data_IF_947891414000
#
_entry.id   IF_947891414000
#
_cell.length_a   1.000
_cell.length_b   1.000
_cell.length_c   1.000
_cell.angle_alpha   90.00
_cell.angle_beta   90.00
_cell.angle_gamma   90.00
#
_symmetry.space_group_name_H-M   'P 1'
#
loop_
_entity.id
_entity.type
_entity.pdbx_description
1 polymer ?
#
# COMPACT_ATOMS: atom_id res chain seq x y z
N UNK A 1 14.78 65.76 8.12
CA UNK A 1 15.96 64.47 7.63
C UNK A 1 16.25 63.51 8.66
N UNK A 2 16.25 63.96 9.88
CA UNK A 2 16.36 62.55 10.69
C UNK A 2 15.65 61.80 11.57
N UNK A 3 14.42 62.91 11.85
CA UNK A 3 13.04 62.15 12.20
C UNK A 3 12.21 60.88 11.58
N UNK A 4 12.57 61.01 9.92
CA UNK A 4 12.03 60.25 8.80
C UNK A 4 12.50 59.22 8.83
N UNK A 5 14.40 59.00 9.15
CA UNK A 5 15.34 57.86 9.07
C UNK A 5 14.61 57.00 10.44
N UNK A 6 14.38 57.88 11.87
CA UNK A 6 14.18 57.38 12.49
C UNK A 6 12.63 56.43 12.81
N UNK A 7 11.95 56.73 11.89
CA UNK A 7 10.58 56.24 11.79
C UNK A 7 10.96 54.52 10.59
N UNK A 8 11.32 55.33 9.72
CA UNK A 8 12.17 54.06 8.49
C UNK A 8 12.82 52.98 9.29
N UNK A 9 13.59 53.16 10.38
CA UNK A 9 14.30 52.15 10.91
C UNK A 9 12.98 51.22 12.38
N UNK A 10 12.42 52.07 12.70
CA UNK A 10 11.13 51.86 13.62
C UNK A 10 10.57 50.66 12.95
N UNK A 11 9.90 50.64 11.44
CA UNK A 11 8.97 50.52 10.72
C UNK A 11 9.17 48.57 10.75
N UNK A 12 10.86 49.09 9.98
CA UNK A 12 11.37 47.70 9.91
C UNK A 12 12.09 47.03 10.93
N UNK A 13 12.17 47.40 11.86
CA UNK A 13 12.25 46.61 13.18
C UNK A 13 10.81 45.81 13.98
N UNK A 14 9.55 46.15 13.08
CA UNK A 14 8.55 45.32 13.54
C UNK A 14 7.86 44.78 12.48
N UNK A 15 8.65 44.58 11.37
CA UNK A 15 8.31 43.46 10.14
C UNK A 15 9.08 42.25 10.29
N UNK A 16 10.48 42.07 11.14
CA UNK A 16 11.27 41.36 11.20
C UNK A 16 10.27 40.09 11.79
N UNK A 17 9.86 40.39 13.07
CA UNK A 17 9.60 39.00 13.88
C UNK A 17 8.22 38.21 12.92
N UNK A 18 7.59 38.98 12.57
CA UNK A 18 6.58 38.62 11.42
C UNK A 18 6.68 37.31 10.18
N UNK A 19 8.24 37.36 10.03
CA UNK A 19 8.76 36.40 9.27
C UNK A 19 8.87 35.04 8.94
N UNK A 20 9.45 34.81 10.86
CA UNK A 20 9.85 33.83 11.63
C UNK A 20 8.47 32.89 11.88
N UNK A 21 7.22 33.08 11.68
CA UNK A 21 5.88 32.48 12.07
C UNK A 21 5.46 31.86 10.92
N UNK A 22 6.52 31.00 9.90
CA UNK A 22 6.58 29.91 9.23
C UNK A 22 6.43 29.27 10.13
N UNK A 23 5.02 28.11 10.14
CA UNK A 23 5.09 26.76 10.95
C UNK A 23 6.12 26.09 11.03
N UNK A 24 6.45 26.52 12.74
CA UNK A 24 7.12 25.65 13.24
C UNK A 24 6.28 24.18 13.94
N UNK A 25 6.12 23.64 13.30
CA UNK A 25 5.36 22.38 13.81
C UNK A 25 5.43 22.10 15.29
N UNK A 26 5.11 21.94 16.20
CA UNK A 26 5.24 21.41 17.58
C UNK A 26 6.14 20.29 17.46
N UNK A 27 7.72 20.49 17.89
CA UNK A 27 8.75 19.64 17.82
C UNK A 27 8.76 18.12 18.60
N UNK A 28 7.08 17.88 18.82
CA UNK A 28 7.13 16.43 18.96
C UNK A 28 5.37 15.70 18.43
N UNK A 29 5.05 16.38 17.40
CA UNK A 29 3.99 16.02 16.75
C UNK A 29 4.56 15.05 15.42
N UNK A 30 3.94 13.72 15.41
CA UNK A 30 4.37 12.70 14.72
C UNK A 30 3.63 12.80 13.24
N UNK A 31 3.47 12.84 11.99
CA UNK A 31 2.59 13.39 10.54
C UNK A 31 2.56 12.14 9.93
N UNK A 32 1.44 11.56 10.20
CA UNK A 32 1.44 10.14 9.50
C UNK A 32 0.49 10.17 8.19
N UNK A 33 0.65 9.46 7.28
CA UNK A 33 0.52 9.88 5.98
C UNK A 33 0.04 8.35 5.20
N UNK A 34 -0.79 8.72 3.96
CA UNK A 34 -1.77 7.53 3.60
C UNK A 34 -1.26 7.48 1.94
N UNK A 35 -1.55 6.35 1.32
CA UNK A 35 -1.78 6.45 -0.14
C UNK A 35 -3.36 6.61 -0.53
N UNK A 36 -4.13 7.03 -1.40
CA UNK A 36 -5.56 6.97 -1.79
C UNK A 36 -6.09 5.84 -1.86
N UNK A 37 -6.09 5.02 -1.30
CA UNK A 37 -6.53 3.57 -1.52
C UNK A 37 -7.06 3.33 -0.04
N UNK A 38 -8.48 2.66 0.31
CA UNK A 38 -8.79 1.63 1.59
C UNK A 38 -7.91 1.12 2.39
N UNK A 39 -7.29 0.44 1.67
CA UNK A 39 -6.03 -0.48 2.88
C UNK A 39 -5.29 0.46 3.28
N UNK A 40 -4.75 1.80 2.92
CA UNK A 40 -4.05 2.62 3.35
C UNK A 40 -4.75 3.49 3.61
N UNK A 41 -5.65 3.66 4.19
CA UNK A 41 -6.76 4.66 4.72
C UNK A 41 -6.52 4.00 6.17
N UNK A 42 -7.29 2.38 6.22
CA UNK A 42 -7.31 1.39 6.91
C UNK A 42 -6.11 1.33 8.29
N UNK A 43 -4.79 1.31 7.53
CA UNK A 43 -3.67 1.37 7.63
C UNK A 43 -2.79 2.23 8.59
N UNK A 44 -3.25 3.64 7.95
CA UNK A 44 -3.00 4.95 8.15
C UNK A 44 -3.76 5.24 9.74
N UNK A 45 -4.52 4.77 9.68
CA UNK A 45 -5.43 5.18 10.78
C UNK A 45 -4.83 4.14 12.30
N UNK A 46 -4.79 2.58 11.84
CA UNK A 46 -3.82 1.68 12.96
C UNK A 46 -2.87 2.26 12.96
N UNK A 47 -1.95 2.75 12.37
CA UNK A 47 -0.57 3.47 13.28
C UNK A 47 -1.07 4.79 13.87
N UNK A 48 -1.59 5.68 13.99
CA UNK A 48 -2.52 6.65 14.53
C UNK A 48 -3.03 6.03 15.73
N UNK A 49 -3.87 5.29 15.67
CA UNK A 49 -4.57 5.17 16.80
C UNK A 49 -3.20 4.30 17.96
N UNK A 50 -2.68 3.57 17.27
CA UNK A 50 -1.30 2.55 18.35
C UNK A 50 -0.32 3.99 19.08
N UNK A 51 -0.06 4.99 18.66
CA UNK A 51 0.83 5.68 18.77
C UNK A 51 0.01 6.72 19.69
N UNK A 52 -1.61 7.31 19.42
CA UNK A 52 -2.31 8.23 20.11
C UNK A 52 -2.34 7.29 21.52
N UNK A 53 -2.77 6.02 21.41
CA UNK A 53 -2.77 5.17 22.53
C UNK A 53 -1.55 5.17 23.64
N UNK A 54 -0.67 4.94 23.01
CA UNK A 54 0.83 5.59 23.68
C UNK A 54 1.53 6.32 24.35
N UNK A 55 0.55 7.75 24.06
CA UNK A 55 0.55 8.95 24.25
C UNK A 55 1.21 10.12 23.62
N UNK A 56 1.77 9.59 21.82
CA UNK A 56 2.49 10.45 21.29
C UNK A 56 0.83 11.41 20.64
N UNK A 57 1.51 12.75 20.11
CA UNK A 57 0.80 13.39 19.59
C UNK A 57 0.61 13.18 17.58
N UNK A 58 -0.61 12.70 17.49
CA UNK A 58 -0.36 12.15 15.98
C UNK A 58 -1.35 13.29 15.05
N UNK A 59 -0.94 13.42 13.87
CA UNK A 59 -1.54 14.54 12.47
C UNK A 59 -1.45 13.14 11.50
N UNK A 60 -2.99 13.75 10.61
CA UNK A 60 -3.11 12.70 9.90
C UNK A 60 -3.09 13.40 8.45
N UNK A 61 -1.98 12.88 7.54
CA UNK A 61 -2.56 13.33 6.15
C UNK A 61 -2.73 12.35 5.29
N UNK A 62 -4.04 12.02 5.17
CA UNK A 62 -4.76 10.58 4.58
C UNK A 62 -4.73 11.17 2.71
N UNK A 63 -4.74 10.53 1.93
CA UNK A 63 -4.92 10.63 0.69
C UNK A 63 -4.23 11.27 0.13
N UNK A 64 -2.69 10.52 -0.23
CA UNK A 64 -1.65 11.13 -0.98
C UNK A 64 -2.00 11.05 -2.23
N UNK A 65 -1.69 10.94 -3.39
CA UNK A 65 -1.27 10.71 -4.62
C UNK A 65 -0.69 9.85 -5.41
N UNK A 66 -0.56 8.33 -4.61
CA UNK A 66 0.53 7.62 -5.06
C UNK A 66 1.96 7.91 -4.57
N UNK A 67 2.65 6.71 -4.60
CA UNK A 67 3.94 6.90 -3.88
C UNK A 67 4.49 7.99 -4.50
N UNK A 68 4.94 8.50 -6.21
CA UNK A 68 5.90 9.52 -5.95
C UNK A 68 5.69 11.03 -4.87
N UNK A 69 4.24 11.14 -4.76
CA UNK A 69 3.90 12.07 -3.93
C UNK A 69 3.85 11.77 -2.42
N UNK A 70 3.90 10.40 -2.04
CA UNK A 70 4.03 10.33 -0.58
C UNK A 70 5.80 10.03 0.21
N UNK A 71 6.51 9.38 -1.16
CA UNK A 71 7.64 9.60 -1.14
C UNK A 71 8.74 10.86 -0.97
N UNK A 72 8.09 12.15 -1.47
CA UNK A 72 8.61 13.53 -1.72
C UNK A 72 8.21 14.15 -0.50
N UNK A 73 6.79 13.52 -0.14
CA UNK A 73 6.47 13.97 1.37
C UNK A 73 7.72 13.85 2.54
N UNK A 74 7.47 12.24 2.52
CA UNK A 74 8.71 11.89 3.49
C UNK A 74 10.33 12.16 3.40
N UNK A 75 10.72 12.32 2.56
CA UNK A 75 11.89 12.68 2.28
C UNK A 75 12.27 14.28 2.41
N UNK A 76 11.12 14.75 2.52
CA UNK A 76 11.48 16.42 2.75
C UNK A 76 11.09 16.88 4.20
N UNK A 77 10.70 15.61 4.84
CA UNK A 77 10.15 16.14 6.22
C UNK A 77 8.38 16.90 6.40
N UNK A 78 7.69 16.76 5.11
CA UNK A 78 6.22 17.06 5.62
C UNK A 78 5.72 16.09 6.33
N UNK A 79 5.71 15.10 6.14
CA UNK A 79 5.48 13.40 6.95
C UNK A 79 6.44 12.74 7.19
N UNK A 80 6.53 12.06 8.16
CA UNK A 80 7.33 11.58 8.88
C UNK A 80 7.19 9.55 9.33
N UNK A 81 5.64 9.26 8.42
CA UNK A 81 5.41 7.85 8.41
C UNK A 81 4.45 7.88 7.37
N UNK A 82 4.28 6.54 6.77
CA UNK A 82 3.26 6.25 6.14
C UNK A 82 3.54 4.75 5.69
N UNK A 83 2.61 3.75 5.73
CA UNK A 83 2.50 2.21 5.06
C UNK A 83 2.86 2.50 3.34
N UNK A 84 4.28 1.33 3.55
CA UNK A 84 4.62 1.83 1.83
C UNK A 84 5.08 -0.53 1.94
N UNK A 85 4.68 0.13 0.30
CA UNK A 85 4.83 -1.70 -0.01
C UNK A 85 6.54 -1.90 -0.44
N UNK A 86 6.97 -3.43 0.05
CA UNK A 86 8.41 -3.59 -0.42
C UNK A 86 8.75 -3.72 -1.56
N UNK A 87 7.80 -4.50 -2.43
CA UNK A 87 7.27 -4.07 -4.34
C UNK A 87 8.17 -2.70 -4.86
N UNK A 88 6.99 -2.11 -4.05
CA UNK A 88 6.93 -0.97 -4.69
C UNK A 88 8.33 -0.01 -4.32
N UNK A 89 8.79 0.04 -3.13
CA UNK A 89 10.35 0.44 -3.00
C UNK A 89 11.26 0.08 -4.07
N UNK A 90 11.03 -1.61 -4.12
CA UNK A 90 11.98 -1.80 -4.97
C UNK A 90 12.32 -1.35 -6.49
N UNK A 91 10.86 -1.29 -6.72
CA UNK A 91 10.99 -1.33 -8.75
C UNK A 91 10.36 0.22 -8.55
N UNK A 92 9.72 1.02 -8.18
CA UNK A 92 9.09 2.23 -8.28
C UNK A 92 10.03 3.75 -7.53
N UNK A 93 10.78 3.58 -6.73
CA UNK A 93 11.71 4.05 -6.01
C UNK A 93 13.22 3.94 -6.18
N UNK A 94 13.58 2.79 -6.35
CA UNK A 94 14.84 2.72 -6.26
C UNK A 94 14.98 1.60 -7.67
N UNK A 95 14.27 1.63 -8.44
CA UNK A 95 14.15 1.09 -9.73
C UNK A 95 15.21 -0.21 -10.03
N UNK A 96 15.45 -0.61 -9.30
CA UNK A 96 15.91 -2.05 -9.62
C UNK A 96 15.15 -3.62 -10.06
N UNK A 97 15.83 -4.17 -10.46
CA UNK A 97 15.36 -5.66 -10.85
C UNK A 97 14.24 -6.31 -10.11
N UNK A 98 13.29 -6.68 -11.23
CA UNK A 98 12.46 -7.65 -10.21
C UNK A 98 13.41 -8.60 -9.29
N UNK A 99 12.63 -8.86 -7.88
CA UNK A 99 13.15 -10.27 -7.34
C UNK A 99 11.89 -10.43 -7.22
N UNK A 100 12.06 -12.11 -6.51
CA UNK A 100 10.44 -13.00 -6.28
C UNK A 100 10.79 -13.05 -4.52
N UNK A 101 12.26 -13.23 -3.95
CA UNK A 101 11.95 -13.87 -2.80
C UNK A 101 11.61 -12.36 -1.88
N UNK A 102 10.83 -12.83 -0.58
CA UNK A 102 10.33 -11.20 0.43
C UNK A 102 11.43 -11.19 1.38
N UNK A 103 12.12 -11.87 1.19
CA UNK A 103 13.16 -11.24 2.54
C UNK A 103 14.76 -10.87 2.27
N UNK A 104 14.61 -11.30 0.57
CA UNK A 104 15.61 -10.46 -0.42
C UNK A 104 15.28 -9.29 -0.65
N UNK A 105 13.69 -8.92 -1.19
CA UNK A 105 13.50 -7.94 -1.29
C UNK A 105 13.51 -6.72 -0.25
N UNK A 106 13.17 -7.18 0.89
CA UNK A 106 12.99 -6.97 2.35
C UNK A 106 14.10 -6.19 2.68
N UNK A 107 15.11 -7.31 2.63
CA UNK A 107 16.79 -6.30 2.92
C UNK A 107 17.04 -5.68 2.18
N UNK A 108 17.27 -5.94 0.59
CA UNK A 108 17.71 -4.77 -0.39
C UNK A 108 16.81 -3.46 0.05
N UNK A 109 15.29 -3.53 0.18
CA UNK A 109 14.83 -2.00 0.27
C UNK A 109 15.33 -1.59 1.72
N UNK A 110 15.19 -1.98 2.89
CA UNK A 110 15.74 -2.02 4.05
C UNK A 110 17.27 -1.11 3.96
N UNK A 111 18.30 -1.64 3.16
CA UNK A 111 19.76 -1.24 3.14
C UNK A 111 19.33 0.14 2.52
N UNK A 112 19.00 0.35 0.99
CA UNK A 112 19.09 1.23 0.13
C UNK A 112 18.11 2.18 1.02
N UNK A 113 16.88 2.30 1.55
CA UNK A 113 16.54 3.32 2.19
C UNK A 113 17.31 4.07 2.97
N UNK A 114 17.99 3.50 3.86
CA UNK A 114 18.52 3.85 5.01
C UNK A 114 19.96 4.79 4.60
N UNK A 115 20.18 3.88 3.33
CA UNK A 115 21.51 4.32 2.83
C UNK A 115 21.64 6.06 1.86
N UNK A 116 20.36 5.85 1.51
CA UNK A 116 19.92 7.01 0.47
C UNK A 116 19.34 8.15 0.83
N UNK A 117 17.92 7.70 1.89
CA UNK A 117 17.06 8.49 2.52
C UNK A 117 16.76 8.86 3.21
N UNK A 118 17.73 8.29 4.92
CA UNK A 118 17.59 8.37 6.21
C UNK A 118 16.22 7.88 6.40
N UNK A 119 15.63 6.89 5.98
CA UNK A 119 14.22 6.25 6.02
C UNK A 119 14.62 4.86 6.50
N UNK A 120 13.27 4.36 7.36
CA UNK A 120 13.59 2.88 8.21
C UNK A 120 12.53 2.36 7.55
N UNK A 121 12.62 1.14 6.96
CA UNK A 121 11.84 0.13 7.05
C UNK A 121 11.09 -0.41 8.22
N UNK A 122 10.30 -0.83 9.27
CA UNK A 122 9.88 -1.45 10.20
C UNK A 122 9.40 -2.86 9.94
N UNK A 123 9.02 -3.94 10.86
CA UNK A 123 8.83 -5.38 10.59
C UNK A 123 7.87 -5.36 9.21
N UNK A 124 7.62 -6.16 8.05
CA UNK A 124 6.98 -6.44 6.65
C UNK A 124 5.73 -7.03 7.56
N UNK A 125 4.92 -7.42 7.07
CA UNK A 125 3.17 -8.23 7.34
C UNK A 125 3.19 -8.99 6.51
N UNK A 126 3.02 -10.43 7.20
CA UNK A 126 2.80 -11.42 5.96
C UNK A 126 1.88 -11.14 5.08
N UNK A 127 1.13 -10.60 4.47
CA UNK A 127 -0.05 -10.00 3.59
C UNK A 127 0.79 -9.45 1.84
N UNK A 128 0.42 -9.71 1.25
CA UNK A 128 0.98 -9.64 -0.34
C UNK A 128 0.15 -9.13 -1.10
N UNK A 129 -0.09 -7.77 -1.15
CA UNK A 129 -0.65 -6.87 -1.63
C UNK A 129 -0.23 -7.10 -3.24
N UNK A 130 0.53 -7.86 -4.08
CA UNK A 130 1.15 -8.08 -5.51
C UNK A 130 -0.06 -8.01 -6.41
N UNK A 131 -0.10 -7.68 -7.13
CA UNK A 131 -0.66 -7.84 -8.42
C UNK A 131 -1.15 -9.47 -8.40
N UNK A 132 -2.08 -9.62 -9.16
CA UNK A 132 -2.26 -11.15 -9.26
C UNK A 132 -3.41 -11.29 -10.04
N UNK A 133 -3.98 -13.00 -10.47
CA UNK A 133 -4.82 -13.79 -10.87
C UNK A 133 -5.32 -13.82 -9.91
N UNK A 134 -6.96 -13.84 -10.19
CA UNK A 134 -8.11 -14.91 -9.07
C UNK A 134 -9.30 -15.59 -10.12
N UNK A 135 -9.83 -16.39 -9.72
CA UNK A 135 -10.76 -17.18 -10.29
C UNK A 135 -11.73 -17.72 -9.64
N UNK A 136 -13.25 -17.19 -9.68
CA UNK A 136 -14.46 -18.01 -8.77
C UNK A 136 -14.46 -19.69 -8.39
N UNK A 137 -15.13 -20.03 -7.85
CA UNK A 137 -15.03 -21.52 -7.31
C UNK A 137 -15.60 -22.39 -8.19
N UNK A 138 -16.61 -21.60 -9.41
CA UNK A 138 -16.75 -22.73 -10.38
C UNK A 138 -15.93 -23.20 -11.51
N UNK A 139 -14.71 -21.89 -12.04
CA UNK A 139 -14.10 -22.36 -12.63
C UNK A 139 -12.98 -23.47 -11.84
N UNK A 140 -12.25 -23.00 -10.95
CA UNK A 140 -11.65 -24.44 -9.78
C UNK A 140 -12.09 -25.83 -9.83
N UNK A 141 -13.31 -25.92 -9.80
CA UNK A 141 -14.28 -27.11 -9.90
C UNK A 141 -14.08 -27.59 -11.06
N UNK A 142 -14.63 -26.22 -12.23
CA UNK A 142 -14.74 -26.66 -13.80
C UNK A 142 -13.18 -27.53 -14.59
N UNK A 143 -12.14 -26.75 -14.33
CA UNK A 143 -10.90 -26.78 -14.71
C UNK A 143 -9.26 -27.25 -13.75
N UNK A 144 -9.86 -27.49 -12.56
CA UNK A 144 -9.07 -27.56 -11.49
C UNK A 144 -7.75 -26.88 -11.36
N UNK A 145 -7.94 -25.53 -11.88
CA UNK A 145 -7.29 -25.14 -11.92
C UNK A 145 -6.51 -24.09 -10.58
N UNK A 146 -5.45 -24.17 -9.81
CA UNK A 146 -4.75 -23.21 -8.74
C UNK A 146 -3.87 -22.44 -9.62
N UNK A 147 -3.06 -22.72 -9.65
CA UNK A 147 -1.68 -22.07 -9.90
C UNK A 147 -1.56 -20.96 -11.93
N UNK A 148 -0.95 -20.45 -11.51
CA UNK A 148 -1.32 -19.51 -12.94
C UNK A 148 -0.79 -20.40 -14.60
N UNK A 149 0.13 -21.36 -13.76
CA UNK A 149 0.68 -22.34 -14.83
C UNK A 149 -0.70 -23.26 -15.35
N UNK A 150 -1.21 -23.21 -14.39
CA UNK A 150 -2.81 -24.08 -14.67
C UNK A 150 -3.58 -23.74 -15.39
N UNK A 151 -4.04 -22.02 -15.21
CA UNK A 151 -5.00 -20.86 -15.74
C UNK A 151 -3.63 -20.89 -16.95
N UNK A 152 -3.00 -21.18 -17.64
CA UNK A 152 -2.10 -20.92 -18.85
C UNK A 152 -2.45 -22.23 -19.57
N UNK A 153 -2.53 -23.37 -19.00
CA UNK A 153 -2.74 -24.43 -19.58
C UNK A 153 -4.29 -24.68 -20.14
N UNK A 154 -4.86 -23.76 -19.75
CA UNK A 154 -6.51 -23.86 -20.23
C UNK A 154 -6.78 -22.74 -20.89
N UNK A 155 -6.17 -21.72 -20.84
CA UNK A 155 -5.88 -19.91 -21.27
C UNK A 155 -7.47 -19.88 -22.64
N UNK A 156 -6.95 -20.98 -23.61
CA UNK A 156 -8.01 -20.92 -24.78
C UNK A 156 -9.49 -21.02 -24.06
N UNK A 157 -9.76 -21.15 -23.25
CA UNK A 157 -11.33 -21.59 -22.72
C UNK A 157 -11.29 -20.93 -21.63
N UNK A 158 -10.98 -19.75 -21.32
CA UNK A 158 -10.93 -18.95 -20.52
C UNK A 158 -10.98 -17.44 -20.64
N UNK A 159 -11.79 -16.74 -20.53
CA UNK A 159 -12.29 -15.51 -20.59
C UNK A 159 -11.36 -14.10 -19.40
N UNK A 160 -10.42 -13.24 -19.46
CA UNK A 160 -10.30 -13.12 -18.54
C UNK A 160 -10.41 -11.32 -18.37
N UNK A 161 -11.23 -10.87 -17.66
CA UNK A 161 -11.16 -9.48 -17.33
C UNK A 161 -10.37 -9.02 -16.39
N UNK A 162 -10.20 -7.64 -16.87
CA UNK A 162 -8.99 -6.60 -16.46
C UNK A 162 -8.99 -5.04 -16.85
N UNK A 163 -7.80 -4.56 -16.23
CA UNK A 163 -7.73 -2.88 -16.93
C UNK A 163 -7.28 -3.01 -18.07
N UNK A 164 -7.84 -1.76 -19.05
CA UNK A 164 -7.36 -1.77 -20.55
C UNK A 164 -6.21 -2.09 -21.39
N UNK A 165 -5.07 -1.27 -20.22
CA UNK A 165 -3.95 -1.74 -20.50
C UNK A 165 -3.34 -2.29 -19.94
N UNK A 166 -3.50 -4.23 -19.45
CA UNK A 166 -3.08 -5.41 -19.25
C UNK A 166 -2.31 -5.68 -20.17
N UNK A 167 -3.03 -5.52 -21.42
CA UNK A 167 -2.95 -6.55 -22.88
C UNK A 167 -1.61 -5.96 -23.28
N UNK A 168 -0.66 -4.78 -22.71
CA UNK A 168 -0.24 -3.91 -22.93
C UNK A 168 1.13 -4.17 -22.50
N UNK A 169 1.09 -3.94 -20.76
CA UNK A 169 1.91 -3.55 -19.59
C UNK A 169 3.01 -5.45 -19.77
N UNK A 170 4.14 -4.74 -19.59
CA UNK A 170 5.35 -6.09 -19.27
C UNK A 170 5.09 -6.13 -17.77
N UNK A 171 4.32 -5.86 -17.12
CA UNK A 171 3.77 -7.02 -15.77
C UNK A 171 2.60 -7.36 -16.11
N UNK A 172 1.64 -7.50 -17.18
CA UNK A 172 0.66 -7.92 -17.72
C UNK A 172 0.32 -9.30 -18.31
N UNK A 173 -0.11 -9.06 -19.24
CA UNK A 173 -0.20 -10.26 -20.47
C UNK A 173 0.91 -10.58 -20.81
N UNK A 174 1.83 -9.69 -21.77
CA UNK A 174 3.07 -9.81 -22.17
C UNK A 174 4.01 -10.28 -21.32
N UNK A 175 4.31 -10.21 -20.01
CA UNK A 175 5.04 -10.48 -19.08
C UNK A 175 4.64 -12.44 -18.44
N UNK A 176 3.02 -12.79 -18.56
CA UNK A 176 2.47 -13.81 -18.05
C UNK A 176 2.86 -14.75 -19.08
N UNK A 177 2.90 -14.52 -20.58
CA UNK A 177 3.33 -15.13 -21.72
C UNK A 177 4.37 -15.26 -21.69
N UNK A 178 5.80 -14.68 -21.30
CA UNK A 178 6.93 -14.98 -21.37
C UNK A 178 7.23 -15.82 -20.51
N UNK A 179 6.40 -15.87 -18.56
CA UNK A 179 7.01 -16.82 -18.05
C UNK A 179 6.03 -18.40 -18.03
N UNK A 180 4.82 -18.10 -18.42
CA UNK A 180 4.48 -19.21 -18.26
C UNK A 180 3.61 -19.80 -19.73
N UNK A 181 4.49 -19.26 -20.78
CA UNK A 181 4.09 -19.63 -21.79
C UNK A 181 3.70 -19.26 -22.82
N UNK A 182 3.80 -19.03 -23.98
CA UNK A 182 2.61 -18.62 -25.00
C UNK A 182 1.87 -18.96 -25.18
N UNK A 183 0.60 -18.36 -24.38
CA UNK A 183 -1.16 -18.84 -24.56
C UNK A 183 -1.85 -17.89 -25.25
N UNK A 184 -3.33 -18.25 -25.35
CA UNK A 184 -3.74 -17.39 -25.94
C UNK A 184 -5.31 -17.94 -25.26
N UNK A 185 -5.54 -16.30 -24.56
CA UNK A 185 -6.98 -16.33 -24.11
C UNK A 185 -7.82 -17.05 -25.12
N UNK A 186 -8.76 -17.27 -24.40
CA UNK A 186 -10.39 -17.62 -25.41
C UNK A 186 -11.16 -15.66 -25.58
N UNK A 187 -11.08 -15.04 -24.90
CA UNK A 187 -10.96 -13.40 -24.72
C UNK A 187 -10.26 -12.78 -23.80
N UNK A 188 -10.44 -11.57 -24.04
CA UNK A 188 -9.73 -10.22 -22.79
C UNK A 188 -10.54 -9.30 -22.85
N UNK A 189 -11.34 -8.87 -21.38
CA UNK A 189 -12.33 -8.02 -21.25
C UNK A 189 -11.70 -7.05 -20.00
N UNK A 190 -12.02 -5.84 -21.65
CA UNK A 190 -10.87 -4.38 -20.82
C UNK A 190 -12.57 -3.44 -19.63
N UNK A 191 -12.09 -3.21 -18.36
CA UNK A 191 -12.96 -2.70 -17.94
C UNK A 191 -12.51 -1.83 -16.62
N UNK A 192 -12.74 -1.10 -15.95
CA UNK A 192 -12.56 -0.40 -14.81
C UNK A 192 -12.90 -1.11 -13.55
N UNK A 193 -12.18 -0.52 -12.95
CA UNK A 193 -11.13 -1.35 -11.71
C UNK A 193 -12.71 -1.76 -11.05
N UNK A 194 -13.08 -1.17 -10.70
CA UNK A 194 -14.76 -1.78 -10.02
C UNK A 194 -15.47 -2.46 -10.60
N UNK A 195 -15.71 -2.68 -12.18
CA UNK A 195 -16.60 -3.71 -12.79
C UNK A 195 -16.06 -5.36 -12.81
N UNK A 196 -14.89 -4.94 -12.72
CA UNK A 196 -14.06 -6.62 -12.81
C UNK A 196 -14.65 -7.44 -11.84
N UNK A 197 -15.08 -7.34 -11.02
CA UNK A 197 -15.35 -8.48 -10.17
C UNK A 197 -17.07 -8.93 -10.22
N UNK A 198 -17.66 -7.67 -11.00
CA UNK A 198 -19.08 -7.79 -11.57
C UNK A 198 -19.28 -8.70 -12.52
N UNK A 199 -18.27 -8.43 -13.79
CA UNK A 199 -17.84 -9.50 -15.13
C UNK A 199 -17.87 -10.53 -14.42
N UNK A 200 -16.93 -11.30 -13.07
CA UNK A 200 -17.26 -12.28 -12.57
C UNK A 200 -18.08 -13.04 -12.04
N UNK A 201 -19.05 -12.35 -10.97
CA UNK A 201 -20.16 -12.68 -10.61
C UNK A 201 -21.20 -13.28 -11.72
N UNK A 202 -20.99 -12.64 -13.05
CA UNK A 202 -22.32 -12.31 -13.88
C UNK A 202 -21.70 -13.49 -14.87
N UNK A 203 -20.88 -14.32 -14.97
CA UNK A 203 -20.21 -15.27 -15.72
C UNK A 203 -19.73 -15.22 -16.78
N UNK A 204 -19.63 -13.73 -17.31
CA UNK A 204 -18.93 -12.96 -18.54
C UNK A 204 -17.37 -13.13 -18.52
N UNK A 205 -17.11 -13.14 -17.10
CA UNK A 205 -15.83 -13.80 -17.49
C UNK A 205 -15.51 -14.92 -16.09
N UNK A 206 -13.92 -15.41 -16.54
CA UNK A 206 -13.85 -16.22 -15.56
C UNK A 206 -12.24 -16.44 -15.11
N UNK A 207 -11.67 -15.60 -15.32
CA UNK A 207 -10.52 -14.97 -14.82
C UNK A 207 -10.23 -13.81 -14.76
N UNK A 208 -9.93 -12.75 -13.60
CA UNK A 208 -9.66 -11.45 -13.17
C UNK A 208 -8.41 -11.24 -13.01
N UNK A 209 -7.78 -9.76 -13.32
CA UNK A 209 -6.37 -9.37 -12.55
C UNK A 209 -6.84 -8.64 -11.42
N UNK A 210 -6.65 -9.01 -10.29
CA UNK A 210 -6.25 -8.77 -9.21
C UNK A 210 -4.88 -7.98 -8.15
N UNK A 211 -5.52 -7.78 -6.99
CA UNK A 211 -4.32 -7.33 -5.90
C UNK A 211 -4.44 -8.60 -5.03
N UNK A 212 -3.30 -9.12 -3.94
CA UNK A 212 -3.71 -10.01 -3.21
C UNK A 212 -4.72 -9.65 -1.56
N UNK A 213 -4.61 -8.80 -1.74
CA UNK A 213 -5.50 -8.07 -0.50
C UNK A 213 -6.68 -7.37 -0.81
N UNK A 214 -7.56 -7.47 -2.34
CA UNK A 214 -8.86 -7.03 -2.78
C UNK A 214 -9.63 -7.65 -2.08
N UNK A 215 -10.77 -6.70 -1.38
CA UNK A 215 -11.54 -7.15 -0.53
C UNK A 215 -12.86 -8.41 -1.07
N UNK A 216 -12.71 -8.15 -2.50
CA UNK A 216 -14.10 -8.68 -3.51
C UNK A 216 -13.59 -9.90 -3.32
N UNK A 217 -12.36 -10.73 -3.15
CA UNK A 217 -11.54 -11.98 -3.15
C UNK A 217 -12.66 -12.67 -2.09
N UNK A 218 -12.48 -11.61 -1.37
CA UNK A 218 -13.06 -13.08 0.27
C UNK A 218 -14.32 -13.01 0.09
N UNK A 219 -15.27 -11.67 -0.38
CA UNK A 219 -16.67 -11.55 -0.58
C UNK A 219 -17.31 -12.45 -1.41
N UNK A 220 -16.67 -12.42 -2.46
CA UNK A 220 -17.06 -13.62 -4.01
C UNK A 220 -16.40 -14.90 -3.56
N UNK A 221 -15.82 -15.39 -2.45
CA UNK A 221 -15.41 -16.42 -2.34
C UNK A 221 -14.57 -16.99 -3.86
N UNK A 222 -13.59 -16.38 -4.01
CA UNK A 222 -12.62 -16.24 -5.22
C UNK A 222 -11.11 -17.13 -4.51
N UNK A 223 -10.42 -17.63 -5.40
CA UNK A 223 -9.08 -18.12 -4.91
C UNK A 223 -8.37 -17.91 -6.05
N UNK A 224 -7.35 -16.66 -5.50
CA UNK A 224 -6.00 -15.82 -6.01
C UNK A 224 -5.52 -17.44 -6.48
N UNK A 225 -4.71 -17.39 -7.59
CA UNK A 225 -3.83 -18.03 -8.55
C UNK A 225 -2.37 -18.75 -7.71
N UNK A 226 -1.83 -19.17 -7.20
CA UNK A 226 -0.42 -18.99 -6.65
C UNK A 226 0.38 -18.77 -7.78
N UNK A 227 1.21 -17.82 -8.00
CA UNK A 227 2.47 -17.38 -8.61
C UNK A 227 3.44 -18.33 -8.80
N UNK A 228 3.15 -19.63 -9.38
CA UNK A 228 4.14 -21.34 -9.25
C UNK A 228 5.90 -20.62 -10.15
N UNK A 229 5.91 -19.65 -10.93
CA UNK A 229 6.94 -19.30 -11.58
C UNK A 229 7.42 -17.82 -11.32
N UNK A 230 6.78 -17.29 -9.78
CA UNK A 230 7.25 -16.05 -9.53
C UNK A 230 7.43 -14.78 -10.13
N UNK A 231 6.27 -14.23 -11.01
CA UNK A 231 6.38 -13.54 -12.22
C UNK A 231 6.28 -12.41 -11.56
N UNK A 232 5.28 -12.16 -10.40
CA UNK A 232 5.14 -11.00 -9.86
C UNK A 232 5.87 -10.64 -8.18
N UNK A 233 7.16 -9.48 -8.11
CA UNK A 233 7.55 -8.98 -6.88
C UNK A 233 6.57 -9.49 -5.46
N UNK A 234 6.85 -9.55 -5.01
CA UNK A 234 6.19 -9.56 -3.44
C UNK A 234 6.40 -8.11 -2.56
N UNK A 235 4.77 -7.83 -2.65
CA UNK A 235 4.43 -6.81 -2.07
C UNK A 235 3.70 -6.16 -0.68
N UNK A 236 5.10 -6.76 0.25
CA UNK A 236 4.51 -6.82 1.68
C UNK A 236 4.69 -5.49 2.30
N UNK A 237 3.59 -4.95 3.08
CA UNK A 237 3.55 -3.69 3.69
C UNK A 237 4.14 -3.64 5.02
N UNK A 238 4.90 -2.42 5.17
CA UNK A 238 5.37 -2.45 6.17
C UNK A 238 5.44 -0.95 6.68
N UNK A 239 5.58 -0.33 7.98
CA UNK A 239 5.34 1.01 8.22
C UNK A 239 7.24 1.72 7.69
N UNK A 240 7.03 2.77 6.67
CA UNK A 240 8.26 3.53 6.39
C UNK A 240 7.81 4.72 7.33
N UNK A 241 9.46 4.92 8.05
CA UNK A 241 9.60 5.98 8.74
C UNK A 241 11.03 6.68 8.71
N UNK A 242 10.76 7.93 8.75
CA UNK A 242 12.33 8.91 9.08
C UNK A 242 13.29 8.28 10.06
N UNK A 243 14.37 8.32 10.06
CA UNK A 243 15.62 7.74 10.92
C UNK A 243 15.35 8.75 12.18
N UNK A 244 15.42 9.66 11.98
CA UNK A 244 14.81 11.10 12.72
C UNK A 244 14.31 11.42 13.84
N UNK A 245 12.79 10.53 13.60
CA UNK A 245 11.70 10.75 14.02
C UNK A 245 11.83 8.80 15.38
N UNK A 246 12.51 8.31 14.64
CA UNK A 246 12.94 6.74 15.56
C UNK A 246 13.82 7.40 16.62
N UNK A 247 14.54 7.95 16.08
CA UNK A 247 15.69 8.42 16.95
C UNK A 247 15.38 9.35 18.34
N UNK A 248 13.95 10.33 18.24
CA UNK A 248 13.65 10.75 19.06
C UNK A 248 12.58 9.84 20.25
N UNK A 249 12.05 9.07 19.12
CA UNK A 249 10.90 8.11 20.23
C UNK A 249 11.23 7.01 19.79
N UNK A 250 11.83 6.47 20.23
CA UNK A 250 12.72 4.93 20.21
C UNK A 250 11.46 3.96 20.38
N UNK A 251 10.63 3.78 21.28
CA UNK A 251 8.90 2.87 21.28
C UNK A 251 8.59 2.74 20.24
N UNK A 252 8.16 3.95 19.06
CA UNK A 252 7.34 3.78 17.75
C UNK A 252 7.65 2.24 17.40
N UNK A 253 8.87 1.77 16.93
CA UNK A 253 8.97 0.57 16.40
C UNK A 253 8.51 -0.57 17.13
N UNK A 254 8.60 -0.58 18.59
CA UNK A 254 8.02 -1.85 18.98
C UNK A 254 6.54 -1.74 18.98
N UNK A 255 6.02 -0.46 19.30
CA UNK A 255 4.72 -0.19 19.11
C UNK A 255 3.70 -0.73 17.81
N UNK A 256 4.87 0.13 16.77
CA UNK A 256 4.22 -0.85 15.26
C UNK A 256 4.25 -2.06 15.29
N UNK A 257 5.32 -2.52 15.27
CA UNK A 257 5.69 -4.07 14.96
C UNK A 257 4.84 -5.11 15.58
N UNK A 258 4.13 -4.98 16.79
CA UNK A 258 3.04 -5.71 17.32
C UNK A 258 1.71 -5.78 16.11
N UNK A 259 1.66 -4.69 14.93
CA UNK A 259 0.56 -5.17 14.18
C UNK A 259 0.87 -6.50 12.90
N UNK A 260 2.36 -5.57 12.81
CA UNK A 260 2.32 -6.48 11.73
C UNK A 260 2.61 -7.96 11.55
N UNK A 261 2.64 -8.80 12.50
CA UNK A 261 1.87 -10.20 12.56
C UNK A 261 0.74 -10.46 11.96
N UNK A 262 0.00 -9.41 12.66
CA UNK A 262 -1.78 -9.73 12.64
C UNK A 262 -2.38 -9.80 11.03
N UNK A 263 -1.66 -9.01 10.39
CA UNK A 263 -1.98 -8.52 8.85
C UNK A 263 -1.73 -9.40 7.60
N UNK A 264 -2.66 -10.78 7.61
CA UNK A 264 -2.50 -12.09 6.35
C UNK A 264 -3.16 -10.83 5.38
N UNK A 265 -3.15 -12.11 4.07
CA UNK A 265 -4.00 -11.83 2.99
C UNK A 265 -5.53 -11.49 3.47
N UNK A 266 -5.67 -12.62 4.46
CA UNK A 266 -7.18 -12.88 4.65
C UNK A 266 -7.89 -11.58 5.42
N UNK A 267 -6.95 -11.29 6.55
CA UNK A 267 -7.18 -10.39 7.38
C UNK A 267 -7.55 -8.72 6.53
N UNK A 268 -6.75 -8.45 5.53
CA UNK A 268 -6.51 -7.51 4.98
C UNK A 268 -7.73 -7.42 3.86
N UNK A 269 -7.83 -8.68 2.94
CA UNK A 269 -9.50 -8.91 2.48
C UNK A 269 -10.41 -8.20 2.82
N UNK A 270 -10.74 -9.20 4.06
CA UNK A 270 -11.86 -8.49 5.22
C UNK A 270 -12.09 -7.04 5.53
N UNK A 271 -11.06 -6.37 6.15
CA UNK A 271 -10.98 -5.38 6.45
C UNK A 271 -11.16 -4.40 5.28
N UNK A 272 -10.08 -4.69 3.79
CA UNK A 272 -10.70 -3.71 2.64
C UNK A 272 -11.98 -3.71 2.16
N UNK A 273 -12.85 -5.38 2.46
CA UNK A 273 -13.74 -5.42 2.11
C UNK A 273 -15.26 -4.17 2.91
N UNK A 274 -14.96 -3.93 4.45
CA UNK A 274 -15.36 -3.14 5.19
C UNK A 274 -15.37 -2.26 4.68
N UNK A 275 -14.49 -1.18 4.20
CA UNK A 275 -14.14 0.00 3.72
C UNK A 275 -14.73 -0.37 1.80
N UNK A 276 -14.63 -0.78 1.16
CA UNK A 276 -14.93 -1.09 0.00
C UNK A 276 -16.11 -1.39 -0.58
N UNK A 277 -16.65 -2.09 0.34
CA UNK A 277 -18.27 -3.15 0.05
C UNK A 277 -19.22 -2.52 0.65
N UNK A 278 -18.54 -2.58 2.33
CA UNK A 278 -19.75 -2.16 2.90
C UNK A 278 -19.46 -0.92 3.14
N UNK A 279 -18.57 0.22 2.67
CA UNK A 279 -18.88 1.68 2.78
C UNK A 279 -18.72 2.17 4.19
N UNK A 280 -18.00 1.19 4.89
CA UNK A 280 -18.05 1.62 6.79
C UNK A 280 -16.39 2.75 6.24
N UNK A 281 -16.21 3.42 7.29
CA UNK A 281 -15.53 4.65 8.03
C UNK A 281 -13.84 3.86 7.98
N UNK A 282 -13.14 4.09 7.22
CA UNK A 282 -11.90 3.22 7.64
C UNK A 282 -11.41 3.19 9.25
N UNK A 283 -11.68 4.10 9.63
CA UNK A 283 -11.13 4.78 11.20
C UNK A 283 -12.02 3.84 12.17
N UNK A 284 -13.29 3.58 11.79
CA UNK A 284 -14.21 2.40 12.35
C UNK A 284 -13.36 0.75 12.43
N UNK A 285 -13.03 0.64 10.92
CA UNK A 285 -12.70 -0.40 10.52
C UNK A 285 -11.57 -0.93 11.33
N UNK A 286 -9.95 0.20 10.99
CA UNK A 286 -8.96 0.28 11.84
C UNK A 286 -9.60 0.21 13.84
N UNK A 287 -9.96 0.63 14.25
CA UNK A 287 -10.39 0.55 15.35
C UNK A 287 -11.14 -0.61 15.96
N UNK A 288 -11.82 -1.21 15.83
CA UNK A 288 -12.62 -2.68 15.84
C UNK A 288 -11.65 -3.62 15.98
N UNK A 289 -10.65 -3.62 14.52
CA UNK A 289 -9.62 -4.48 14.84
C UNK A 289 -8.60 -4.78 15.86
N UNK A 290 -8.38 -3.29 16.06
CA UNK A 290 -7.24 -3.51 17.26
C UNK A 290 -7.80 -3.81 18.54
N UNK A 291 -9.34 -3.05 18.95
CA UNK A 291 -9.75 -4.06 19.90
C UNK A 291 -9.72 -5.19 19.65
N UNK A 292 -10.04 -6.01 18.88
CA UNK A 292 -10.74 -7.59 18.75
C UNK A 292 -9.32 -8.01 19.19
N UNK A 293 -8.36 -7.20 18.73
CA UNK A 293 -6.73 -7.83 19.09
C UNK A 293 -5.74 -7.79 19.71
N UNK A 294 -6.49 -6.61 20.89
CA UNK A 294 -5.81 -6.53 22.21
C UNK A 294 -4.75 -5.45 22.11
N UNK A 295 -5.36 -4.83 20.94
CA UNK A 295 -3.79 -3.87 20.70
C UNK A 295 -3.98 -2.11 21.14
N UNK A 296 -5.67 -2.24 21.90
CA UNK A 296 -6.43 -0.74 22.15
C UNK A 296 -7.45 -1.79 23.03
N UNK A 297 -7.66 -0.79 24.23
CA UNK A 297 -8.73 -1.38 25.17
C UNK A 297 -10.29 -0.53 24.78
#
# INVERSE_FOLDING_TARGET
>A
MKKQILHSLLLMALVLPMLLACGRRADDTIVIASKDFAEQYILGHMYALLLEDAGHTVELKLGLAGTPVAHAAITSGEIDLYPEYTGTGLLAVLKLPVESDRQVVYDIVTREYAAQFNLVWLDPAPMNNAQALAVPQRVVEQYGIRTISDMAANASELRMVGPAEFPEREDGLPGLRRVYGDFELAAYLPVEKGLRYVAIESGEADVTVAFGTDGELAAYNMLVLEDDKGMFPPYQVAPLIRESVLAAHPDIADILNRLAPLLDDSTMQRLNYEVSGNQREPIDVAREFLVANGLLD
#
